data_IF_079956122913
#
_entry.id   IF_079956122913
#
_cell.length_a   1.000
_cell.length_b   1.000
_cell.length_c   1.000
_cell.angle_alpha   90.00
_cell.angle_beta   90.00
_cell.angle_gamma   90.00
#
_symmetry.space_group_name_H-M   'P 1'
#
loop_
_entity.id
_entity.type
_entity.pdbx_description
1 polymer ?
#
# COMPACT_ATOMS: atom_id res chain seq x y z
N UNK A 1 18.72 -0.57 -6.65
CA UNK A 1 18.42 -1.93 -7.90
C UNK A 1 17.70 -2.98 -7.12
N UNK A 2 17.40 -3.12 -5.75
CA UNK A 2 16.88 -4.13 -4.77
C UNK A 2 15.86 -4.02 -4.39
N UNK A 3 14.83 -2.77 -4.86
CA UNK A 3 13.18 -2.26 -4.95
C UNK A 3 12.85 -2.95 -5.65
N UNK A 4 13.37 -2.81 -7.03
CA UNK A 4 12.11 -4.01 -8.09
C UNK A 4 12.26 -5.51 -7.61
N UNK A 5 13.25 -5.71 -7.20
CA UNK A 5 13.57 -7.40 -6.20
C UNK A 5 12.82 -7.35 -5.15
N UNK A 6 12.46 -6.52 -4.06
CA UNK A 6 11.44 -6.28 -3.12
C UNK A 6 10.26 -6.71 -3.61
N UNK A 7 9.84 -5.78 -4.73
CA UNK A 7 8.17 -6.04 -5.40
C UNK A 7 7.97 -7.03 -5.74
N UNK A 8 9.00 -7.64 -6.70
CA UNK A 8 8.74 -8.73 -7.15
C UNK A 8 8.31 -9.91 -6.36
N UNK A 9 9.20 -9.63 -5.22
CA UNK A 9 8.72 -10.91 -4.01
C UNK A 9 7.71 -10.85 -3.37
N UNK A 10 7.71 -9.41 -3.71
CA UNK A 10 5.92 -9.36 -2.61
C UNK A 10 4.68 -9.33 -3.73
N UNK A 11 4.96 -9.59 -5.04
CA UNK A 11 4.08 -9.88 -6.41
C UNK A 11 3.77 -11.45 -6.13
N UNK A 12 5.03 -12.09 -6.28
CA UNK A 12 5.10 -13.59 -6.09
C UNK A 12 4.26 -14.33 -4.86
N UNK A 13 4.47 -13.61 -3.57
CA UNK A 13 3.86 -13.76 -2.66
C UNK A 13 2.14 -13.65 -2.68
N UNK A 14 1.83 -12.83 -2.96
CA UNK A 14 0.09 -11.86 -3.33
C UNK A 14 -0.45 -13.21 -4.10
N UNK A 15 0.40 -13.55 -5.13
CA UNK A 15 0.01 -14.50 -6.04
C UNK A 15 -0.01 -16.03 -5.87
N UNK A 16 0.55 -16.68 -4.92
CA UNK A 16 0.74 -17.61 -3.76
C UNK A 16 0.04 -17.56 -3.20
N UNK A 17 -0.90 -16.56 -2.05
CA UNK A 17 -1.84 -16.85 -1.35
C UNK A 17 -3.04 -16.69 -2.43
N UNK A 18 -3.01 -15.91 -3.53
CA UNK A 18 -4.33 -16.57 -3.99
C UNK A 18 -4.55 -17.89 -4.64
N UNK A 19 -3.43 -18.24 -5.19
CA UNK A 19 -3.40 -19.93 -5.52
C UNK A 19 -3.85 -20.54 -4.36
N UNK A 20 -3.19 -20.28 -3.11
CA UNK A 20 -3.84 -21.21 -1.51
C UNK A 20 -5.08 -20.97 -1.32
N UNK A 21 -6.03 -20.35 -2.04
CA UNK A 21 -7.26 -19.32 -1.42
C UNK A 21 -7.36 -19.01 -0.08
N UNK A 22 -5.88 -18.61 0.46
CA UNK A 22 -6.11 -17.89 1.34
C UNK A 22 -6.78 -16.26 1.43
N UNK A 23 -7.47 -16.57 2.91
CA UNK A 23 -8.04 -15.61 3.77
C UNK A 23 -7.74 -13.88 2.84
N UNK A 24 -8.71 -13.16 2.38
CA UNK A 24 -7.74 -11.88 1.68
C UNK A 24 -7.50 -11.33 2.95
N UNK A 25 -7.71 -10.70 4.32
CA UNK A 25 -6.82 -10.40 5.50
C UNK A 25 -5.48 -10.89 4.70
N UNK A 26 -5.02 -12.15 4.36
CA UNK A 26 -3.47 -11.93 4.28
C UNK A 26 -2.83 -11.46 2.99
N UNK A 27 -3.49 -11.84 1.59
CA UNK A 27 -3.50 -10.79 0.46
C UNK A 27 -3.72 -8.99 1.05
N UNK A 28 -4.66 -8.54 1.58
CA UNK A 28 -4.29 -7.16 1.83
C UNK A 28 -3.52 -6.96 2.85
N UNK A 29 -3.14 -7.71 3.55
CA UNK A 29 -1.47 -7.38 4.64
C UNK A 29 -0.40 -7.13 3.71
N UNK A 30 -0.06 -8.21 2.81
CA UNK A 30 1.18 -7.68 1.88
C UNK A 30 0.64 -6.55 0.57
N UNK A 31 -0.30 -6.56 0.63
CA UNK A 31 -0.73 -5.14 -0.37
C UNK A 31 -0.73 -4.06 0.47
N UNK A 32 -1.03 -3.60 1.59
CA UNK A 32 -0.70 -2.88 2.70
C UNK A 32 0.69 -2.23 3.31
N UNK A 33 2.05 -3.51 2.60
CA UNK A 33 2.92 -3.30 2.67
C UNK A 33 3.87 -3.09 1.68
N UNK A 34 3.32 -3.20 0.75
CA UNK A 34 3.26 -2.65 -0.95
C UNK A 34 3.37 -1.43 -0.84
N UNK A 35 2.22 -0.97 -0.80
CA UNK A 35 1.74 0.33 -0.80
C UNK A 35 2.63 1.34 0.59
N UNK A 36 3.45 0.79 1.59
CA UNK A 36 4.09 1.33 2.45
C UNK A 36 5.67 1.67 1.73
N UNK A 37 6.18 0.67 1.49
CA UNK A 37 7.69 0.59 0.88
C UNK A 37 7.22 1.69 -0.64
N UNK A 38 6.29 1.47 -1.44
CA UNK A 38 6.04 2.40 -2.69
C UNK A 38 5.95 4.17 -2.33
N UNK A 39 5.51 4.53 -0.53
CA UNK A 39 5.94 5.61 -0.21
C UNK A 39 6.83 6.13 0.18
N UNK A 40 7.70 4.99 0.83
CA UNK A 40 9.18 5.10 1.07
C UNK A 40 10.03 5.88 0.20
N UNK A 41 9.70 5.18 -1.31
CA UNK A 41 10.35 5.23 -2.39
C UNK A 41 10.22 6.45 -2.63
N UNK A 42 9.01 7.14 -3.02
CA UNK A 42 8.34 8.39 -3.65
C UNK A 42 8.85 9.16 -2.79
N UNK A 43 8.93 9.42 -1.72
CA UNK A 43 9.75 10.28 -0.19
C UNK A 43 11.17 10.10 -1.03
N UNK A 44 12.22 9.53 -1.28
CA UNK A 44 13.33 9.58 -2.12
C UNK A 44 13.48 9.65 -3.24
N UNK A 45 12.29 10.15 -3.89
CA UNK A 45 12.43 10.72 -5.55
C UNK A 45 12.48 11.62 -5.63
N UNK A 46 13.02 12.56 -6.43
CA UNK A 46 13.16 13.79 -6.62
C UNK A 46 11.89 14.36 -7.85
N UNK A 47 11.45 13.52 -8.53
CA UNK A 47 10.44 13.67 -9.67
C UNK A 47 9.54 12.64 -9.97
N UNK A 48 8.66 12.75 -8.42
CA UNK A 48 7.86 11.03 -8.30
C UNK A 48 6.46 11.25 -9.72
N UNK A 49 6.32 12.17 -10.18
CA UNK A 49 4.99 12.48 -11.21
C UNK A 49 4.10 11.65 -10.80
N UNK A 50 3.47 10.80 -11.85
CA UNK A 50 2.17 10.37 -11.67
C UNK A 50 1.78 9.00 -10.67
N UNK A 51 3.53 9.06 -9.89
CA UNK A 51 3.25 7.79 -9.04
C UNK A 51 2.99 8.35 -7.32
N UNK A 52 2.89 8.94 -7.57
CA UNK A 52 2.38 9.75 -5.96
C UNK A 52 0.68 9.62 -6.27
N UNK A 53 -0.18 9.84 -7.15
CA UNK A 53 -1.42 9.79 -7.48
C UNK A 53 -1.69 8.39 -7.35
N UNK A 54 -1.31 7.50 -7.82
CA UNK A 54 -1.23 5.85 -8.04
C UNK A 54 -1.35 5.71 -6.68
N UNK A 55 -0.02 5.69 -5.71
CA UNK A 55 -0.17 5.66 -4.21
C UNK A 55 -1.16 6.00 -3.75
N UNK A 56 -1.64 7.99 -3.83
CA UNK A 56 -2.79 8.04 -2.91
C UNK A 56 -4.27 7.00 -3.38
N UNK A 57 -4.43 6.71 -4.62
CA UNK A 57 -5.71 5.99 -4.54
C UNK A 57 -5.40 4.44 -4.03
N UNK A 58 -4.14 4.19 -4.17
CA UNK A 58 -4.61 2.66 -3.32
C UNK A 58 -4.29 2.97 -1.50
N UNK A 59 -3.74 3.55 -0.96
CA UNK A 59 -4.05 3.95 0.46
C UNK A 59 -5.98 3.72 0.35
N UNK A 60 -6.13 4.96 0.43
CA UNK A 60 -7.91 5.07 -0.10
C UNK A 60 -8.29 3.79 -0.23
N UNK A 61 -7.87 2.93 -1.29
CA UNK A 61 -9.28 1.75 -1.69
C UNK A 61 -8.92 0.80 -0.21
N UNK A 62 -7.42 0.62 0.16
CA UNK A 62 -6.98 -0.02 1.55
C UNK A 62 -7.64 -0.04 2.73
N UNK A 63 -7.70 1.30 2.55
CA UNK A 63 -8.63 2.26 3.91
C UNK A 63 -6.87 2.55 5.18
N UNK A 64 -5.58 2.59 3.79
CA UNK A 64 -4.51 3.11 4.92
C UNK A 64 -4.72 4.22 5.17
N UNK A 65 -4.77 4.36 6.39
CA UNK A 65 -5.00 6.27 6.77
C UNK A 65 -6.51 6.61 7.52
N UNK A 66 -7.40 5.59 7.87
CA UNK A 66 -8.71 5.93 8.48
C UNK A 66 -8.98 5.23 10.26
N UNK A 67 -7.68 4.79 10.66
CA UNK A 67 -7.60 4.99 11.90
C UNK A 67 -6.85 5.87 12.20
N UNK A 68 -7.87 7.13 12.97
CA UNK A 68 -7.16 8.04 13.75
C UNK A 68 -7.81 9.37 13.36
N UNK A 69 -8.85 9.48 12.54
CA UNK A 69 -9.76 10.54 12.12
C UNK A 69 -10.54 10.24 13.01
N UNK A 70 -10.65 10.44 14.11
CA UNK A 70 -11.83 10.39 15.01
C UNK A 70 -12.70 11.90 14.74
N UNK A 71 -13.60 11.73 13.70
CA UNK A 71 -14.15 13.09 13.30
C UNK A 71 -14.97 13.20 14.63
N UNK A 72 -14.37 14.65 15.03
CA UNK A 72 -14.52 15.70 15.95
C UNK A 72 -15.31 16.41 15.24
N UNK A 73 -17.08 16.43 15.61
CA UNK A 73 -17.86 17.10 15.03
C UNK A 73 -17.57 18.50 16.01
N UNK A 74 -17.56 19.81 15.01
CA UNK A 74 -17.32 20.62 15.23
C UNK A 74 -18.36 21.04 15.90
N UNK A 75 -18.55 20.86 17.40
CA UNK A 75 -19.51 21.26 18.02
C UNK A 75 -18.94 22.77 18.98
N UNK A 76 -19.01 24.14 18.56
CA UNK A 76 -19.66 24.99 18.78
C UNK A 76 -19.51 26.12 17.97
#
# INVERSE_FOLDING_TARGET
MDEARVVVQRLERIEELAQEGAPPSKVLAELRVLVHEAEAWLRAEPEPGEAVAAVARCRTALGIGAEGAEVMPLLR
#
